data_IF_330386015456
#
_entry.id   IF_330386015456
#
_cell.length_a   1.000
_cell.length_b   1.000
_cell.length_c   1.000
_cell.angle_alpha   90.00
_cell.angle_beta   90.00
_cell.angle_gamma   90.00
#
_symmetry.space_group_name_H-M   'P 1'
#
loop_
_entity.id
_entity.type
_entity.pdbx_description
1 polymer ?
#
# COMPACT_ATOMS: atom_id res chain seq x y z
N UNK A 1 36.31 1.04 -36.01
CA UNK A 1 35.49 -0.19 -36.54
C UNK A 1 34.89 -0.45 -35.38
N UNK A 2 33.72 -0.69 -35.19
CA UNK A 2 32.32 -1.01 -33.55
C UNK A 2 32.30 -2.58 -34.09
N UNK A 3 33.02 -3.44 -33.32
CA UNK A 3 32.81 -4.94 -33.66
C UNK A 3 31.34 -4.98 -32.78
N UNK A 4 30.40 -6.01 -33.42
CA UNK A 4 29.60 -5.96 -32.53
C UNK A 4 29.62 -6.51 -31.24
N UNK A 5 28.79 -6.16 -30.41
CA UNK A 5 28.69 -7.13 -29.03
C UNK A 5 28.46 -8.45 -29.09
N UNK A 6 29.41 -9.19 -28.16
CA UNK A 6 28.81 -10.85 -28.79
C UNK A 6 27.64 -11.35 -27.90
N UNK A 7 26.57 -10.69 -28.57
CA UNK A 7 25.25 -11.48 -28.15
C UNK A 7 25.20 -13.18 -28.27
N UNK A 8 25.15 -13.68 -27.61
CA UNK A 8 24.75 -15.22 -27.38
C UNK A 8 23.36 -15.60 -27.85
N UNK A 9 23.31 -16.01 -29.27
CA UNK A 9 21.52 -15.99 -29.66
C UNK A 9 20.88 -16.82 -28.81
N UNK A 10 21.12 -17.72 -28.06
CA UNK A 10 20.62 -18.79 -27.41
C UNK A 10 19.78 -17.92 -26.13
N UNK A 11 20.61 -16.91 -25.55
CA UNK A 11 20.27 -15.94 -24.65
C UNK A 11 19.33 -15.06 -24.86
N UNK A 12 19.52 -14.09 -26.03
CA UNK A 12 18.57 -13.66 -26.32
C UNK A 12 17.04 -14.17 -26.37
N UNK A 13 17.20 -15.37 -27.15
CA UNK A 13 15.66 -16.05 -27.15
C UNK A 13 15.36 -16.32 -25.74
N UNK A 14 16.16 -16.82 -24.82
CA UNK A 14 15.43 -17.10 -23.56
C UNK A 14 14.95 -16.05 -22.83
N UNK A 15 15.52 -15.09 -23.44
CA UNK A 15 15.16 -13.65 -22.17
C UNK A 15 13.80 -13.19 -23.24
N UNK A 16 13.65 -12.99 -24.49
CA UNK A 16 12.62 -13.06 -24.94
C UNK A 16 11.50 -13.89 -24.71
N UNK A 17 11.47 -15.01 -24.61
CA UNK A 17 10.48 -16.16 -24.05
C UNK A 17 10.07 -16.15 -22.46
N UNK A 18 11.49 -15.31 -21.80
CA UNK A 18 10.63 -15.65 -20.12
C UNK A 18 9.51 -13.97 -20.56
N UNK A 19 10.41 -12.93 -21.20
CA UNK A 19 9.28 -12.08 -21.08
C UNK A 19 7.92 -11.69 -21.96
N UNK A 20 8.15 -12.71 -22.39
CA UNK A 20 6.61 -12.79 -23.24
C UNK A 20 6.03 -14.21 -22.50
N UNK A 21 6.52 -14.88 -21.72
CA UNK A 21 5.51 -15.86 -20.84
C UNK A 21 4.94 -15.12 -19.34
N UNK A 22 6.39 -14.13 -18.63
CA UNK A 22 5.75 -12.65 -17.99
C UNK A 22 4.35 -12.39 -18.75
N UNK A 23 4.22 -11.40 -19.63
CA UNK A 23 3.19 -11.13 -19.63
C UNK A 23 2.05 -11.87 -20.12
N UNK A 24 1.92 -13.06 -20.55
CA UNK A 24 0.81 -13.80 -20.36
C UNK A 24 0.52 -14.24 -19.27
N UNK A 25 1.20 -14.07 -18.11
CA UNK A 25 1.10 -14.32 -16.47
C UNK A 25 -0.14 -13.04 -16.17
N UNK A 26 1.12 -11.97 -16.71
CA UNK A 26 0.47 -10.62 -16.13
C UNK A 26 -1.34 -10.54 -16.79
N UNK A 27 -1.27 -10.96 -17.95
CA UNK A 27 -2.65 -11.03 -18.28
C UNK A 27 -3.12 -11.62 -18.15
N UNK A 28 -3.04 -13.28 -17.36
CA UNK A 28 -4.09 -14.24 -16.78
C UNK A 28 -4.44 -13.88 -15.15
N UNK A 29 -3.10 -13.14 -14.77
CA UNK A 29 -3.77 -12.53 -13.92
C UNK A 29 -4.31 -11.20 -13.60
N UNK A 30 -4.62 -10.54 -14.18
CA UNK A 30 -5.66 -9.26 -14.08
C UNK A 30 -6.87 -9.76 -14.73
N UNK A 31 -6.80 -10.93 -15.40
CA UNK A 31 -8.33 -11.38 -16.19
C UNK A 31 -8.38 -12.58 -14.82
N UNK A 32 -8.28 -12.78 -13.63
CA UNK A 32 -8.28 -14.04 -13.01
C UNK A 32 -9.35 -13.10 -12.29
N UNK A 33 -10.23 -14.36 -11.43
CA UNK A 33 -11.43 -13.56 -10.73
C UNK A 33 -11.14 -13.12 -9.40
N UNK A 34 -9.15 -14.09 -8.89
CA UNK A 34 -9.39 -13.40 -7.42
C UNK A 34 -8.72 -12.60 -7.90
N UNK A 35 -8.04 -11.60 -8.56
CA UNK A 35 -7.39 -10.84 -8.82
C UNK A 35 -8.69 -9.31 -8.83
N UNK A 36 -9.68 -9.76 -9.58
CA UNK A 36 -10.67 -8.44 -9.46
C UNK A 36 -11.62 -8.70 -8.05
N UNK A 37 -11.86 -9.79 -7.26
CA UNK A 37 -11.92 -10.13 -5.78
C UNK A 37 -11.32 -9.20 -4.84
N UNK A 38 -9.80 -9.52 -5.01
CA UNK A 38 -8.48 -8.61 -4.09
C UNK A 38 -8.65 -7.39 -4.69
N UNK A 39 -8.53 -6.52 -5.35
CA UNK A 39 -8.66 -5.13 -5.94
C UNK A 39 -10.29 -4.29 -5.59
N UNK A 40 -10.87 -4.66 -5.69
CA UNK A 40 -12.40 -4.80 -4.67
C UNK A 40 -12.60 -4.34 -3.51
N UNK A 41 -12.04 -5.65 -2.55
CA UNK A 41 -11.49 -5.89 -1.15
C UNK A 41 -11.08 -4.90 -0.40
N UNK A 42 -9.57 -4.23 -1.23
CA UNK A 42 -8.73 -3.78 -1.26
C UNK A 42 -9.48 -2.04 -1.14
N UNK A 43 -9.85 -1.69 -2.21
CA UNK A 43 -11.12 -0.44 -1.95
C UNK A 43 -11.69 -0.35 -1.24
N UNK A 44 -12.55 -1.44 -0.88
CA UNK A 44 -13.61 -1.17 0.36
C UNK A 44 -13.04 -1.43 1.95
N UNK A 45 -11.56 -1.85 2.20
CA UNK A 45 -10.62 -1.79 2.89
C UNK A 45 -10.13 -0.21 3.17
N UNK A 46 -10.20 0.45 2.20
CA UNK A 46 -10.20 2.44 2.21
C UNK A 46 -10.94 2.87 2.90
N UNK A 47 -12.37 2.15 2.55
CA UNK A 47 -13.25 2.90 3.01
C UNK A 47 -13.44 2.50 4.36
N UNK A 48 -13.66 1.55 4.81
CA UNK A 48 -13.43 1.31 6.21
C UNK A 48 -12.42 2.37 6.86
N UNK A 49 -11.36 2.02 6.49
CA UNK A 49 -10.04 2.87 7.09
C UNK A 49 -10.72 4.56 7.19
N UNK A 50 -11.16 4.73 6.31
CA UNK A 50 -11.48 6.23 6.27
C UNK A 50 -13.07 6.53 7.72
N UNK A 51 -14.09 5.47 7.47
CA UNK A 51 -14.52 5.69 8.50
C UNK A 51 -13.97 4.89 10.15
N UNK A 52 -13.07 3.86 10.20
CA UNK A 52 -12.12 3.88 11.45
C UNK A 52 -11.64 4.80 12.17
N UNK A 53 -10.84 5.97 11.17
CA UNK A 53 -9.72 6.72 11.39
C UNK A 53 -10.51 8.10 12.12
N UNK A 54 -12.09 8.23 11.05
CA UNK A 54 -13.01 9.41 11.60
C UNK A 54 -13.29 9.27 13.40
N UNK A 55 -13.89 7.84 13.03
CA UNK A 55 -14.19 7.59 14.69
C UNK A 55 -13.15 7.41 15.75
N UNK A 56 -12.09 6.77 15.47
CA UNK A 56 -11.09 7.12 16.69
C UNK A 56 -10.82 8.72 17.09
N UNK A 57 -10.65 9.70 15.77
CA UNK A 57 -10.37 10.80 15.84
C UNK A 57 -11.75 11.93 17.16
N UNK A 58 -12.38 11.51 16.79
CA UNK A 58 -14.19 11.86 16.95
C UNK A 58 -14.16 11.21 18.88
N UNK A 59 -13.87 10.03 18.96
CA UNK A 59 -13.73 9.30 20.21
C UNK A 59 -12.85 9.93 21.10
N UNK A 60 -11.54 10.05 20.73
CA UNK A 60 -10.50 10.72 21.30
C UNK A 60 -11.13 12.10 21.55
N UNK A 61 -11.89 12.99 20.90
CA UNK A 61 -11.72 14.54 21.36
C UNK A 61 -13.05 14.39 21.75
N UNK A 62 -13.83 13.52 22.48
CA UNK A 62 -15.13 13.44 22.95
C UNK A 62 -14.14 13.13 24.31
N UNK A 63 -13.72 11.88 24.64
CA UNK A 63 -12.83 11.08 26.34
C UNK A 63 -11.73 12.61 26.55
N UNK A 64 -11.19 13.17 25.51
CA UNK A 64 -10.27 14.29 25.66
C UNK A 64 -11.57 15.37 26.48
N UNK A 65 -12.81 15.72 26.05
CA UNK A 65 -13.44 16.66 26.80
C UNK A 65 -14.23 16.36 27.58
N UNK A 66 -14.52 14.80 28.10
CA UNK A 66 -15.01 14.57 29.81
C UNK A 66 -13.58 14.54 30.75
N UNK A 67 -12.63 15.03 30.06
CA UNK A 67 -11.72 14.95 31.52
C UNK A 67 -12.16 16.18 32.45
N UNK A 68 -12.15 16.31 33.64
CA UNK A 68 -12.49 17.41 34.42
C UNK A 68 -11.42 18.42 34.25
N UNK A 69 -10.15 18.24 34.45
CA UNK A 69 -9.18 19.38 33.88
C UNK A 69 -9.07 20.21 32.36
N UNK A 70 -9.75 19.08 31.34
CA UNK A 70 -9.66 19.77 30.06
C UNK A 70 -10.60 20.49 29.83
N UNK A 71 -11.84 20.03 30.29
CA UNK A 71 -13.38 21.10 30.88
C UNK A 71 -12.88 22.23 31.19
N UNK A 72 -12.85 22.52 32.55
CA UNK A 72 -12.41 23.31 33.56
C UNK A 72 -11.61 24.68 32.60
N UNK A 73 -10.76 23.75 32.19
CA UNK A 73 -9.66 24.82 31.24
C UNK A 73 -10.20 25.63 30.22
N UNK A 74 -11.05 24.99 29.59
CA UNK A 74 -11.93 25.18 28.16
C UNK A 74 -13.30 26.27 28.33
N UNK A 75 -13.77 25.88 29.83
CA UNK A 75 -14.96 26.37 30.41
C UNK A 75 -14.57 27.88 31.12
N UNK A 76 -13.03 28.16 31.16
CA UNK A 76 -12.67 29.71 31.85
C UNK A 76 -13.59 30.48 30.71
N UNK A 77 -13.89 31.56 31.11
CA UNK A 77 -14.32 33.06 30.16
C UNK A 77 -13.69 33.58 28.91
N UNK A 78 -12.27 33.87 30.00
CA UNK A 78 -10.81 34.34 29.16
C UNK A 78 -10.60 32.93 27.69
N UNK A 79 -11.17 31.87 27.77
CA UNK A 79 -10.61 30.65 26.47
C UNK A 79 -11.80 30.39 25.61
N UNK A 80 -13.25 31.32 25.91
CA UNK A 80 -14.35 31.27 25.31
C UNK A 80 -13.99 30.89 23.56
N UNK A 81 -13.03 31.66 23.13
CA UNK A 81 -12.62 31.23 21.40
C UNK A 81 -12.40 30.10 21.45
N UNK A 82 -11.40 29.41 22.38
CA UNK A 82 -10.80 28.34 22.11
C UNK A 82 -11.67 26.74 22.52
N UNK A 83 -12.76 27.15 23.02
CA UNK A 83 -13.86 26.34 23.67
C UNK A 83 -14.70 26.02 22.30
N UNK A 84 -15.32 27.36 21.45
CA UNK A 84 -15.88 27.58 20.24
C UNK A 84 -14.96 26.78 19.35
N UNK A 85 -13.98 26.85 18.91
CA UNK A 85 -12.93 26.38 18.05
C UNK A 85 -12.72 25.00 18.59
N UNK A 86 -12.80 23.81 19.73
CA UNK A 86 -13.30 22.96 19.83
C UNK A 86 -14.27 22.35 19.86
N UNK A 87 -15.29 22.95 19.71
CA UNK A 87 -17.20 22.58 19.75
C UNK A 87 -16.81 22.60 18.30
N UNK A 88 -16.35 23.32 17.45
CA UNK A 88 -16.31 22.94 15.56
C UNK A 88 -15.96 21.60 15.21
N UNK A 89 -14.23 21.93 15.94
CA UNK A 89 -13.80 20.65 15.52
C UNK A 89 -14.50 19.26 15.91
N UNK A 90 -15.80 19.09 17.27
CA UNK A 90 -16.08 17.88 17.47
C UNK A 90 -17.10 17.72 16.41
N UNK A 91 -18.12 19.24 15.94
CA UNK A 91 -18.80 19.15 14.86
C UNK A 91 -18.50 19.09 14.10
N UNK A 92 -17.06 19.03 13.05
CA UNK A 92 -16.56 18.77 12.05
C UNK A 92 -16.20 17.00 12.36
N UNK A 93 -15.80 16.64 13.33
CA UNK A 93 -15.05 15.31 13.33
C UNK A 93 -16.41 14.30 13.20
N UNK A 94 -17.65 14.57 13.95
CA UNK A 94 -18.92 13.94 13.91
C UNK A 94 -19.59 13.73 12.61
N UNK A 95 -19.85 14.65 11.78
CA UNK A 95 -19.65 14.87 10.16
C UNK A 95 -19.21 13.81 9.32
N UNK A 96 -17.55 14.21 9.51
CA UNK A 96 -16.84 13.12 8.96
C UNK A 96 -17.38 11.53 9.32
N UNK A 97 -17.22 11.28 10.35
CA UNK A 97 -17.52 10.23 10.74
C UNK A 97 -18.72 9.32 10.41
N UNK A 98 -19.84 9.66 10.53
CA UNK A 98 -21.40 9.96 10.08
C UNK A 98 -21.14 9.63 8.47
N UNK A 99 -20.72 10.43 7.89
CA UNK A 99 -20.45 10.62 6.11
C UNK A 99 -19.42 9.35 5.81
N UNK A 100 -18.20 9.28 6.44
CA UNK A 100 -17.55 8.02 5.85
C UNK A 100 -17.84 6.92 6.19
N UNK A 101 -18.85 6.51 7.55
CA UNK A 101 -19.63 5.54 7.91
C UNK A 101 -20.98 5.00 6.73
N UNK A 102 -21.37 6.41 6.11
CA UNK A 102 -22.66 6.37 5.02
C UNK A 102 -21.37 5.48 3.68
N UNK A 103 -20.34 6.00 3.23
CA UNK A 103 -19.58 6.24 2.50
C UNK A 103 -19.14 4.40 2.33
N UNK A 104 -18.71 4.17 3.22
CA UNK A 104 -18.29 2.67 3.61
C UNK A 104 -19.70 1.37 3.42
N UNK A 105 -20.29 1.86 3.64
CA UNK A 105 -22.22 0.95 3.72
C UNK A 105 -22.18 0.85 2.63
N UNK A 106 -22.09 2.11 1.87
CA UNK A 106 -22.95 2.18 0.20
C UNK A 106 -21.84 1.33 -0.79
N UNK A 107 -20.35 1.48 -0.15
CA UNK A 107 -19.69 1.13 -0.94
C UNK A 107 -19.85 -0.80 -0.91
N UNK A 108 -19.88 -1.27 0.67
CA UNK A 108 -20.82 -2.33 0.58
C UNK A 108 -21.67 -3.26 -0.18
N UNK A 109 -22.86 -2.32 0.14
CA UNK A 109 -23.64 -2.67 -0.84
C UNK A 109 -23.92 -2.14 -2.36
N UNK A 110 -23.08 -1.28 -3.18
CA UNK A 110 -22.56 -1.27 -4.19
C UNK A 110 -21.38 -3.01 -4.89
N UNK A 111 -20.78 -3.44 -3.77
CA UNK A 111 -19.83 -4.33 -4.41
C UNK A 111 -20.84 -5.86 -4.65
N UNK A 112 -21.51 -6.11 -3.32
CA UNK A 112 -23.09 -7.09 -3.26
C UNK A 112 -23.53 -6.84 -4.90
N UNK A 113 -24.51 -5.82 -5.30
CA UNK A 113 -24.98 -5.57 -6.40
C UNK A 113 -23.57 -5.80 -7.65
N UNK A 114 -23.13 -5.39 -7.91
CA UNK A 114 -22.28 -5.13 -8.94
C UNK A 114 -20.90 -6.16 -8.96
N UNK A 115 -20.99 -6.86 -8.08
CA UNK A 115 -19.66 -7.97 -8.19
C UNK A 115 -20.09 -9.18 -7.96
N UNK A 116 -21.08 -9.26 -6.43
CA UNK A 116 -21.55 -10.30 -5.79
C UNK A 116 -23.07 -10.86 -5.97
N UNK A 117 -23.76 -10.13 -7.27
CA UNK A 117 -24.90 -10.70 -7.42
C UNK A 117 -24.90 -11.92 -8.97
N UNK A 118 -26.11 -12.93 -7.78
CA UNK A 118 -26.20 -14.19 -8.32
C UNK A 118 -25.01 -15.47 -7.62
N UNK A 119 -24.47 -15.05 -6.65
CA UNK A 119 -24.05 -16.04 -5.66
C UNK A 119 -25.06 -16.16 -4.87
N UNK A 120 -25.25 -17.18 -4.42
CA UNK A 120 -26.54 -17.47 -3.51
C UNK A 120 -26.42 -16.58 -1.56
N UNK A 121 -25.28 -15.65 -1.53
CA UNK A 121 -25.15 -14.41 -0.47
C UNK A 121 -26.03 -13.47 -1.07
N UNK A 122 -26.93 -13.37 -1.55
CA UNK A 122 -27.69 -11.82 -1.76
C UNK A 122 -28.69 -11.97 -0.71
N UNK A 123 -29.49 -13.79 -0.64
CA UNK A 123 -30.55 -13.53 0.43
C UNK A 123 -30.08 -13.58 1.65
N UNK A 124 -28.76 -13.51 1.96
CA UNK A 124 -28.06 -13.94 3.22
C UNK A 124 -27.21 -12.66 3.67
N UNK A 125 -26.79 -11.54 2.33
CA UNK A 125 -26.86 -10.14 2.92
C UNK A 125 -27.51 -9.28 3.26
N UNK A 126 -29.20 -9.60 2.46
CA UNK A 126 -30.45 -9.10 2.51
C UNK A 126 -31.06 -9.32 4.03
N UNK A 127 -30.75 -10.40 4.35
CA UNK A 127 -31.26 -10.55 5.62
C UNK A 127 -30.15 -10.23 6.87
N UNK A 128 -29.08 -10.29 6.51
CA UNK A 128 -27.90 -9.41 7.45
C UNK A 128 -28.41 -8.18 7.71
N UNK A 129 -28.46 -7.81 6.48
CA UNK A 129 -28.83 -5.84 6.34
C UNK A 129 -30.04 -5.20 7.35
N UNK A 130 -31.16 -6.42 6.42
CA UNK A 130 -32.32 -6.13 7.48
C UNK A 130 -32.10 -6.43 8.91
N UNK A 131 -31.58 -7.24 9.15
CA UNK A 131 -30.79 -7.49 10.68
C UNK A 131 -30.47 -5.95 11.49
N UNK A 132 -29.57 -5.88 10.78
CA UNK A 132 -28.89 -5.38 11.67
C UNK A 132 -28.91 -3.43 11.43
N UNK A 133 -29.87 -2.90 10.12
CA UNK A 133 -29.71 -1.75 9.87
C UNK A 133 -31.41 -1.52 9.23
N UNK A 134 -31.99 -2.40 8.41
CA UNK A 134 -33.11 -2.34 8.07
C UNK A 134 -34.28 -2.41 9.48
N UNK A 135 -33.87 -3.07 10.26
CA UNK A 135 -35.04 -3.49 11.23
C UNK A 135 -34.38 -2.89 12.84
N UNK A 136 -33.24 -2.31 13.16
CA UNK A 136 -32.33 -1.79 14.01
C UNK A 136 -32.59 -0.20 14.05
N UNK A 137 -33.25 0.21 15.12
CA UNK A 137 -33.54 1.67 15.48
C UNK A 137 -32.84 2.91 15.35
N UNK A 138 -31.49 2.29 16.22
CA UNK A 138 -30.00 3.33 15.97
C UNK A 138 -29.24 3.81 15.18
N UNK A 139 -29.26 2.78 13.77
CA UNK A 139 -28.67 2.98 12.92
C UNK A 139 -29.34 3.79 11.84
N UNK A 140 -30.72 3.62 12.00
CA UNK A 140 -31.82 4.65 11.27
C UNK A 140 -31.73 5.79 11.95
N UNK A 141 -31.63 6.01 13.19
CA UNK A 141 -31.21 7.11 14.06
C UNK A 141 -30.89 7.84 13.78
N UNK A 142 -29.08 7.38 13.64
CA UNK A 142 -27.65 8.08 12.39
C UNK A 142 -28.14 8.68 11.71
N UNK A 143 -28.77 7.71 10.71
CA UNK A 143 -28.85 8.31 9.54
C UNK A 143 -29.82 9.45 9.18
N UNK A 144 -30.76 9.79 9.76
CA UNK A 144 -31.61 10.24 9.42
C UNK A 144 -31.18 11.59 10.44
N UNK A 145 -30.32 11.63 11.34
CA UNK A 145 -29.78 12.65 11.80
C UNK A 145 -29.00 13.16 11.49
N UNK A 146 -27.93 12.44 10.13
CA UNK A 146 -27.18 13.19 9.11
C UNK A 146 -28.63 14.17 8.42
N UNK A 147 -29.35 13.67 7.95
CA UNK A 147 -30.32 14.51 7.14
C UNK A 147 -30.81 15.02 7.99
N UNK A 148 -30.92 15.37 9.26
CA UNK A 148 -30.99 16.49 10.04
C UNK A 148 -29.78 17.47 10.44
N UNK A 149 -28.49 17.12 10.48
CA UNK A 149 -27.50 17.94 10.46
C UNK A 149 -27.58 18.66 8.50
N UNK A 150 -27.71 18.23 7.68
CA UNK A 150 -27.89 18.85 6.28
C UNK A 150 -29.04 19.74 6.45
N UNK A 151 -29.71 19.78 7.05
CA UNK A 151 -31.19 20.32 7.08
C UNK A 151 -31.81 21.66 7.94
N UNK A 152 -31.26 21.13 8.78
CA UNK A 152 -32.01 22.08 10.10
C UNK A 152 -30.68 22.08 10.91
N UNK A 153 -29.37 21.64 10.93
CA UNK A 153 -27.87 22.07 11.49
C UNK A 153 -27.56 21.45 12.44
N UNK A 154 -27.26 21.90 13.67
CA UNK A 154 -26.05 21.12 14.29
C UNK A 154 -27.21 21.04 15.91
N UNK A 155 -27.69 19.55 16.28
CA UNK A 155 -28.33 19.64 17.39
C UNK A 155 -27.61 19.06 18.56
N UNK A 156 -26.46 19.94 18.97
CA UNK A 156 -25.50 20.17 20.88
C UNK A 156 -26.90 20.76 21.75
N UNK A 157 -26.90 19.89 22.57
CA UNK A 157 -27.03 20.89 23.64
C UNK A 157 -26.07 21.20 24.47
N UNK A 158 -25.42 22.38 24.65
CA UNK A 158 -24.07 22.40 25.04
C UNK A 158 -23.54 22.41 26.42
N UNK A 159 -22.09 21.37 26.20
CA UNK A 159 -21.24 21.55 27.63
C UNK A 159 -22.19 21.55 28.77
N UNK A 160 -22.76 20.55 29.34
CA UNK A 160 -23.45 20.60 30.76
C UNK A 160 -22.16 20.26 31.74
N UNK A 161 -22.36 21.34 32.96
CA UNK A 161 -21.56 20.66 34.30
C UNK A 161 -22.63 20.36 35.34
N UNK A 162 -22.72 19.03 35.22
CA UNK A 162 -23.04 18.15 36.83
C UNK A 162 -21.91 18.22 37.53
N UNK A 163 -22.00 18.55 38.81
CA UNK A 163 -21.81 18.81 39.79
C UNK A 163 -22.53 17.73 40.48
N UNK A 164 -21.87 16.36 40.66
CA UNK A 164 -21.79 15.53 41.47
C UNK A 164 -21.28 15.52 43.10
N UNK A 165 -21.94 15.01 43.56
CA UNK A 165 -21.54 14.43 45.29
C UNK A 165 -20.81 12.66 45.31
N UNK A 166 -19.97 12.19 45.31
CA UNK A 166 -20.15 10.69 45.56
C UNK A 166 -18.70 10.76 46.67
N UNK A 167 -19.28 10.77 47.86
CA UNK A 167 -19.07 11.06 49.20
C UNK A 167 -18.51 12.20 49.31
N UNK A 168 -17.19 12.31 49.92
CA UNK A 168 -16.46 13.78 50.53
C UNK A 168 -16.01 14.77 49.20
N UNK A 169 -15.63 14.04 47.86
CA UNK A 169 -15.17 14.58 46.61
C UNK A 169 -16.83 15.33 45.39
N UNK A 170 -16.14 16.26 44.72
CA UNK A 170 -16.83 16.93 43.64
C UNK A 170 -16.86 16.42 42.20
N UNK A 171 -17.85 15.03 42.04
CA UNK A 171 -17.45 14.70 40.37
C UNK A 171 -17.97 15.67 39.44
N UNK A 172 -17.41 16.28 38.67
CA UNK A 172 -17.50 17.22 37.08
C UNK A 172 -17.46 16.14 36.68
N UNK A 173 -19.02 16.01 35.79
CA UNK A 173 -19.70 15.22 34.67
C UNK A 173 -19.57 16.33 33.90
N UNK A 174 -18.60 15.99 32.81
CA UNK A 174 -18.38 17.33 31.50
C UNK A 174 -18.76 15.92 30.49
N UNK A 175 -19.42 16.17 29.42
CA UNK A 175 -20.03 15.17 28.66
C UNK A 175 -20.69 16.58 27.37
N UNK A 176 -20.40 16.23 26.06
CA UNK A 176 -21.01 16.18 25.24
C UNK A 176 -22.84 15.24 24.97
N UNK A 177 -23.87 15.92 24.94
CA UNK A 177 -25.02 15.73 24.64
C UNK A 177 -25.81 16.12 23.62
N UNK A 178 -26.41 15.80 23.07
CA UNK A 178 -27.90 16.03 22.36
C UNK A 178 -29.06 16.48 23.08
N UNK A 179 -29.43 17.50 22.35
CA UNK A 179 -31.00 18.01 22.93
C UNK A 179 -31.67 16.69 22.41
N UNK A 180 -32.53 15.49 22.77
CA UNK A 180 -33.38 15.26 22.80
C UNK A 180 -34.61 15.56 22.11
N UNK A 181 -35.13 16.67 23.07
CA UNK A 181 -36.31 17.55 22.74
C UNK A 181 -36.14 18.53 21.76
N UNK A 182 -35.10 19.26 21.64
CA UNK A 182 -35.05 19.88 19.92
C UNK A 182 -35.11 18.70 18.91
N UNK A 183 -34.13 17.89 18.80
CA UNK A 183 -34.39 16.33 17.69
C UNK A 183 -36.19 16.31 17.54
N UNK A 184 -36.66 15.97 18.87
CA UNK A 184 -38.19 16.23 19.05
C UNK A 184 -38.88 16.43 17.99
N UNK A 185 -39.05 17.67 17.82
CA UNK A 185 -39.82 19.27 17.03
C UNK A 185 -39.41 18.81 15.78
N UNK A 186 -38.35 17.86 15.12
CA UNK A 186 -38.40 17.78 13.80
C UNK A 186 -39.14 16.48 12.98
N UNK A 187 -39.94 16.65 12.43
CA UNK A 187 -40.75 15.98 11.69
C UNK A 187 -40.22 14.62 10.52
N UNK A 188 -38.95 14.84 10.18
CA UNK A 188 -38.27 14.35 9.15
C UNK A 188 -37.77 12.58 10.08
N UNK A 189 -37.18 12.52 10.95
CA UNK A 189 -37.54 11.52 11.21
C UNK A 189 -37.92 10.02 10.82
N UNK A 190 -37.65 9.00 10.09
CA UNK A 190 -38.66 8.02 10.11
C UNK A 190 -38.86 7.32 11.30
N UNK A 191 -39.48 6.12 11.40
CA UNK A 191 -40.31 5.81 12.15
C UNK A 191 -39.96 5.10 13.08
N UNK A 192 -38.39 4.14 12.46
CA UNK A 192 -36.89 3.47 13.42
C UNK A 192 -36.50 4.82 13.90
N UNK A 193 -36.13 5.60 13.02
CA UNK A 193 -35.31 6.77 13.64
C UNK A 193 -36.05 7.40 15.09
N UNK A 194 -37.50 7.63 15.15
CA UNK A 194 -38.72 8.42 16.22
C UNK A 194 -38.71 7.08 17.24
N UNK A 195 -38.55 5.78 16.78
CA UNK A 195 -38.71 4.34 17.70
C UNK A 195 -37.38 4.65 18.55
N UNK A 196 -36.13 4.98 18.21
CA UNK A 196 -35.06 5.33 19.29
C UNK A 196 -35.21 6.02 19.68
N UNK A 197 -35.02 7.72 19.09
CA UNK A 197 -35.10 8.57 19.39
C UNK A 197 -36.49 9.10 21.10
N UNK A 198 -37.69 8.52 21.01
CA UNK A 198 -38.25 8.09 22.03
C UNK A 198 -37.45 7.46 23.19
N UNK A 199 -36.96 6.37 23.30
CA UNK A 199 -35.88 5.44 24.53
C UNK A 199 -34.84 6.33 24.59
N UNK A 200 -34.73 7.92 24.26
CA UNK A 200 -33.77 8.24 24.88
C UNK A 200 -34.28 9.26 25.84
N UNK A 201 -33.67 9.29 27.02
CA UNK A 201 -33.82 10.90 27.79
C UNK A 201 -33.71 11.97 27.50
N UNK A 202 -34.09 12.80 27.99
CA UNK A 202 -33.63 14.50 27.82
C UNK A 202 -32.56 14.54 27.06
N UNK A 203 -31.70 14.31 27.43
CA UNK A 203 -30.01 14.31 27.01
C UNK A 203 -29.47 13.11 26.95
N UNK A 204 -28.85 13.11 25.69
CA UNK A 204 -28.13 11.51 25.71
C UNK A 204 -26.61 11.87 25.10
N UNK A 205 -25.80 11.31 26.07
CA UNK A 205 -23.78 11.39 25.59
C UNK A 205 -24.03 11.12 23.84
N UNK A 206 -23.03 11.93 23.76
CA UNK A 206 -22.82 11.33 22.26
C UNK A 206 -21.87 10.36 21.48
N UNK A 207 -21.08 10.44 22.93
CA UNK A 207 -20.33 9.67 22.81
C UNK A 207 -20.59 8.21 22.78
N UNK A 208 -21.96 7.79 23.49
CA UNK A 208 -22.71 6.52 23.48
C UNK A 208 -22.89 6.42 21.96
N UNK A 209 -23.88 7.15 21.65
CA UNK A 209 -24.70 6.96 20.63
C UNK A 209 -23.26 6.31 19.32
N UNK A 210 -21.97 7.09 18.87
CA UNK A 210 -21.06 6.98 18.17
C UNK A 210 -20.73 5.65 18.42
N UNK A 211 -20.11 5.55 19.99
CA UNK A 211 -19.70 3.92 20.28
C UNK A 211 -20.40 2.79 19.60
N UNK A 212 -21.87 3.17 20.18
CA UNK A 212 -22.92 1.63 19.77
C UNK A 212 -23.08 2.04 18.08
N UNK A 213 -23.25 2.84 17.47
CA UNK A 213 -23.70 2.59 16.09
C UNK A 213 -21.98 1.80 15.38
N UNK A 214 -20.94 2.79 15.61
CA UNK A 214 -19.32 2.43 15.16
C UNK A 214 -19.61 0.96 15.06
N UNK A 215 -19.53 0.12 16.56
CA UNK A 215 -19.35 -1.61 16.84
C UNK A 215 -20.91 -1.84 15.99
N UNK A 216 -21.69 -1.50 15.76
CA UNK A 216 -23.01 -2.03 14.51
C UNK A 216 -22.07 -2.54 13.02
N UNK A 217 -21.61 -1.03 13.10
CA UNK A 217 -20.89 -0.85 11.46
C UNK A 217 -19.63 -1.63 10.95
N UNK A 218 -18.85 -1.41 12.05
CA UNK A 218 -18.00 -2.58 12.29
C UNK A 218 -17.83 -3.92 11.89
N UNK A 219 -19.14 -4.14 13.25
CA UNK A 219 -19.30 -5.85 13.09
C UNK A 219 -19.88 -6.22 11.63
N UNK A 220 -20.85 -5.01 10.91
CA UNK A 220 -21.35 -5.77 9.34
C UNK A 220 -20.49 -5.93 8.76
N UNK A 221 -19.35 -5.26 8.49
CA UNK A 221 -18.09 -4.97 7.86
C UNK A 221 -17.62 -5.84 8.07
N UNK A 222 -17.15 -6.48 9.36
CA UNK A 222 -16.06 -7.63 9.28
C UNK A 222 -16.64 -8.64 8.57
N UNK A 223 -18.05 -9.17 9.36
CA UNK A 223 -19.23 -10.13 8.41
C UNK A 223 -18.93 -10.32 7.59
N UNK A 224 -18.93 -8.81 6.55
CA UNK A 224 -18.72 -9.09 5.55
C UNK A 224 -17.72 -9.25 4.26
N UNK A 225 -16.89 -8.79 5.01
CA UNK A 225 -15.13 -8.88 4.47
C UNK A 225 -15.08 -10.68 4.84
N UNK A 226 -15.50 -11.64 6.08
CA UNK A 226 -15.10 -12.48 6.21
C UNK A 226 -15.64 -13.49 5.51
N UNK A 227 -17.26 -13.66 5.28
CA UNK A 227 -18.02 -14.26 4.49
C UNK A 227 -17.79 -13.79 3.00
N UNK A 228 -17.00 -12.68 1.99
CA UNK A 228 -16.32 -13.05 0.83
C UNK A 228 -15.36 -13.69 0.69
N UNK A 229 -14.54 -13.53 2.23
CA UNK A 229 -13.42 -14.15 1.79
C UNK A 229 -13.32 -16.05 1.47
N UNK A 230 -14.42 -16.43 2.28
CA UNK A 230 -15.12 -17.34 2.45
C UNK A 230 -15.18 -18.04 0.92
N UNK A 231 -16.28 -17.19 0.55
CA UNK A 231 -16.93 -17.41 -0.82
C UNK A 231 -16.06 -17.37 -1.81
N UNK A 232 -14.80 -16.59 -1.83
CA UNK A 232 -13.21 -16.09 -2.88
C UNK A 232 -12.33 -17.26 -2.56
N UNK A 233 -12.61 -18.33 -1.67
CA UNK A 233 -11.46 -18.54 -1.27
C UNK A 233 -10.16 -19.44 -2.47
N UNK A 234 -11.27 -20.40 -3.51
CA UNK A 234 -10.91 -20.70 -4.47
C UNK A 234 -10.06 -19.88 -5.39
N UNK A 235 -10.68 -18.80 -5.78
CA UNK A 235 -10.42 -17.83 -6.67
C UNK A 235 -8.61 -17.13 -5.93
N UNK A 236 -8.66 -16.87 -4.06
CA UNK A 236 -7.88 -16.53 -4.28
C UNK A 236 -6.67 -17.10 -3.97
N UNK A 237 -6.78 -19.09 -3.68
CA UNK A 237 -5.65 -19.52 -4.00
C UNK A 237 -5.32 -19.48 -5.35
N UNK A 238 -6.09 -19.29 -6.36
CA UNK A 238 -5.46 -19.65 -7.87
C UNK A 238 -4.68 -18.28 -8.24
N UNK A 239 -5.02 -17.30 -7.43
CA UNK A 239 -4.26 -15.57 -7.48
C UNK A 239 -3.04 -16.07 -6.92
N UNK A 240 -2.55 -16.92 -5.96
CA UNK A 240 -1.82 -16.62 -5.18
C UNK A 240 -0.28 -17.61 -5.57
N UNK A 241 -1.46 -18.86 -6.55
CA UNK A 241 -0.43 -19.60 -7.39
C UNK A 241 0.06 -18.61 -9.06
N UNK A 242 -0.60 -18.13 -8.94
CA UNK A 242 -0.53 -16.88 -10.50
C UNK A 242 0.65 -15.86 -10.18
N UNK A 243 0.43 -15.24 -9.36
CA UNK A 243 1.64 -14.65 -8.49
C UNK A 243 2.84 -15.20 -8.03
N UNK A 244 2.79 -15.98 -7.18
CA UNK A 244 4.00 -17.59 -7.11
C UNK A 244 4.77 -17.55 -8.26
N UNK A 245 3.94 -17.85 -9.31
CA UNK A 245 4.62 -17.88 -11.11
C UNK A 245 5.45 -17.26 -11.39
N UNK A 246 4.38 -15.85 -10.95
CA UNK A 246 5.10 -14.96 -11.54
C UNK A 246 6.50 -14.26 -10.85
N UNK A 247 6.48 -14.17 -9.56
CA UNK A 247 7.48 -13.87 -8.61
C UNK A 247 8.74 -14.62 -9.04
N UNK A 248 8.15 -15.97 -9.47
CA UNK A 248 9.53 -16.91 -9.33
C UNK A 248 10.02 -16.74 -10.92
N UNK A 249 9.43 -16.40 -12.34
CA UNK A 249 10.03 -15.72 -13.76
C UNK A 249 10.82 -14.94 -13.02
N UNK A 250 9.98 -13.66 -12.74
CA UNK A 250 11.26 -12.14 -12.50
C UNK A 250 12.35 -12.83 -11.92
N UNK A 251 12.68 -13.91 -10.68
CA UNK A 251 13.44 -14.19 -10.54
C UNK A 251 14.15 -15.00 -11.38
N UNK A 252 14.04 -15.53 -12.00
CA UNK A 252 14.59 -16.49 -13.74
C UNK A 252 15.40 -15.04 -14.63
N UNK A 253 14.77 -14.32 -14.61
CA UNK A 253 14.57 -13.20 -15.80
C UNK A 253 16.17 -12.76 -15.02
N UNK A 254 15.90 -11.97 -13.65
CA UNK A 254 16.88 -11.12 -13.04
C UNK A 254 18.49 -12.29 -13.13
N UNK A 255 18.06 -13.30 -12.19
CA UNK A 255 19.46 -14.58 -12.42
C UNK A 255 20.08 -14.25 -14.09
N UNK A 256 19.37 -14.11 -15.18
CA UNK A 256 20.04 -14.62 -16.78
C UNK A 256 20.40 -13.05 -16.68
N UNK A 257 19.76 -11.82 -16.29
CA UNK A 257 20.47 -10.59 -16.56
C UNK A 257 21.79 -10.65 -15.46
N UNK A 258 22.00 -11.05 -14.61
CA UNK A 258 23.40 -11.05 -13.45
C UNK A 258 24.13 -12.44 -14.67
N UNK A 259 24.07 -12.82 -14.79
CA UNK A 259 24.66 -13.70 -15.32
C UNK A 259 25.65 -13.17 -16.66
N UNK A 260 24.20 -12.26 -17.55
CA UNK A 260 25.02 -12.09 -19.03
C UNK A 260 25.58 -10.46 -18.73
N UNK A 261 26.05 -10.22 -17.37
CA UNK A 261 26.49 -8.69 -17.14
C UNK A 261 27.67 -9.62 -16.29
N UNK A 262 28.03 -10.95 -15.74
CA UNK A 262 29.04 -11.32 -15.45
C UNK A 262 29.83 -11.88 -16.53
N UNK A 263 29.17 -12.33 -17.53
CA UNK A 263 30.05 -13.29 -18.59
C UNK A 263 30.70 -12.16 -19.56
N UNK A 264 29.51 -10.93 -20.00
CA UNK A 264 30.56 -9.27 -20.11
C UNK A 264 31.44 -8.98 -19.78
N UNK A 265 31.94 -8.98 -18.35
CA UNK A 265 32.82 -8.91 -17.82
C UNK A 265 33.88 -9.48 -17.87
N UNK A 266 33.91 -10.76 -17.78
CA UNK A 266 34.67 -11.61 -17.97
C UNK A 266 35.07 -11.74 -19.53
N UNK A 267 34.49 -12.11 -20.44
CA UNK A 267 35.08 -11.54 -22.30
C UNK A 267 35.66 -10.18 -21.92
N UNK A 268 35.32 -9.20 -20.97
CA UNK A 268 36.37 -7.73 -21.62
C UNK A 268 37.58 -8.16 -20.21
N UNK A 269 37.27 -8.69 -19.50
CA UNK A 269 38.95 -9.30 -19.00
C UNK A 269 40.15 -10.50 -20.23
N UNK A 270 39.20 -11.26 -20.46
CA UNK A 270 40.11 -11.93 -21.27
C UNK A 270 40.77 -11.32 -22.25
N UNK A 271 39.85 -10.49 -23.33
CA UNK A 271 40.11 -9.45 -24.49
C UNK A 271 41.53 -8.59 -23.68
N UNK A 272 41.09 -8.66 -22.83
CA UNK A 272 42.37 -7.41 -21.95
C UNK A 272 44.03 -8.14 -22.40
N UNK A 273 43.33 -9.62 -21.45
CA UNK A 273 44.51 -10.72 -21.31
C UNK A 273 45.20 -11.15 -22.81
N UNK A 274 44.03 -11.16 -23.39
CA UNK A 274 44.86 -11.53 -25.01
C UNK A 274 45.71 -10.95 -25.72
N UNK A 275 45.12 -9.46 -25.43
CA UNK A 275 46.10 -8.01 -26.20
C UNK A 275 47.36 -7.73 -25.71
N UNK A 276 47.13 -7.84 -24.33
CA UNK A 276 48.59 -8.07 -23.44
C UNK A 276 49.29 -9.30 -23.93
N UNK A 277 49.18 -10.17 -23.48
CA UNK A 277 50.07 -11.45 -24.43
C UNK A 277 50.44 -11.38 -26.02
N UNK A 278 49.10 -10.85 -26.73
CA UNK A 278 49.71 -10.75 -28.01
C UNK A 278 50.80 -9.70 -28.16
N UNK A 279 50.90 -8.57 -27.47
CA UNK A 279 51.71 -7.61 -27.34
C UNK A 279 53.09 -7.47 -26.78
N UNK A 280 53.32 -8.79 -25.93
CA UNK A 280 54.66 -9.84 -24.69
C UNK A 280 55.05 -10.19 -26.42
N UNK A 281 54.22 -11.39 -26.81
CA UNK A 281 54.73 -12.06 -28.01
C UNK A 281 55.50 -11.62 -29.29
N UNK A 282 54.52 -9.86 -29.40
CA UNK A 282 55.06 -9.64 -30.55
C UNK A 282 56.26 -8.74 -30.05
N UNK A 283 56.84 -8.59 -29.15
CA UNK A 283 57.81 -7.96 -28.20
C UNK A 283 58.95 -8.76 -28.39
N UNK A 284 59.01 -10.06 -28.31
CA UNK A 284 59.71 -11.13 -27.65
C UNK A 284 60.40 -11.71 -29.56
N UNK A 285 59.08 -11.64 -30.53
CA UNK A 285 59.41 -11.49 -31.65
C UNK A 285 60.56 -11.12 -32.40
N UNK A 286 60.06 -9.51 -31.85
CA UNK A 286 61.14 -8.56 -31.79
C UNK A 286 62.19 -8.49 -31.81
N UNK A 287 62.51 -8.64 -30.44
CA UNK A 287 63.89 -9.34 -29.61
C UNK A 287 64.65 -10.49 -30.29
N UNK A 288 63.85 -11.13 -30.53
CA UNK A 288 64.61 -12.53 -31.41
C UNK A 288 65.02 -12.36 -32.97
N UNK A 289 64.21 -11.62 -33.58
CA UNK A 289 64.69 -11.04 -34.52
C UNK A 289 66.02 -10.28 -34.80
N UNK A 290 66.12 -9.08 -33.64
CA UNK A 290 67.29 -8.37 -33.32
C UNK A 290 68.67 -9.16 -32.61
N UNK A 291 68.30 -10.04 -32.26
CA UNK A 291 69.41 -11.30 -31.93
C UNK A 291 69.90 -12.13 -33.08
N UNK A 292 69.32 -12.50 -33.95
CA UNK A 292 69.40 -13.18 -34.94
C UNK A 292 70.03 -12.33 -35.96
N UNK A 293 69.33 -10.72 -35.99
CA UNK A 293 70.36 -10.09 -37.10
C UNK A 293 71.88 -9.48 -36.46
N UNK A 294 72.27 -9.54 -35.02
CA UNK A 294 73.31 -9.34 -34.67
C UNK A 294 74.21 -10.62 -34.84
N UNK A 295 73.66 -11.96 -34.59
CA UNK A 295 74.40 -13.04 -35.32
C UNK A 295 74.59 -12.89 -35.90
N UNK A 296 73.74 -12.76 -37.06
CA UNK A 296 74.50 -12.81 -38.91
C UNK A 296 75.66 -11.85 -39.00
N UNK A 297 75.24 -10.85 -38.10
CA UNK A 297 76.80 -9.49 -38.27
C UNK A 297 77.90 -9.75 -37.57
N UNK A 298 77.74 -10.80 -36.51
CA UNK A 298 79.04 -11.21 -36.17
C UNK A 298 79.58 -12.45 -36.94
N UNK A 299 79.05 -13.17 -37.30
CA UNK A 299 79.04 -13.99 -38.62
C UNK A 299 79.57 -13.17 -40.35
N UNK A 300 79.29 -12.16 -40.01
CA UNK A 300 79.64 -11.41 -41.53
C UNK A 300 81.31 -10.85 -41.43
N UNK A 301 81.18 -10.38 -39.95
CA UNK A 301 82.24 -10.00 -39.36
C UNK A 301 83.59 -10.55 -39.07
N UNK A 302 83.10 -11.71 -38.66
CA UNK A 302 84.18 -13.17 -38.49
C UNK A 302 84.70 -13.34 -39.56
N UNK A 303 83.78 -13.63 -40.41
CA UNK A 303 84.40 -13.75 -41.91
C UNK A 303 85.15 -13.00 -42.67
N UNK A 304 84.67 -12.33 -42.23
CA UNK A 304 85.61 -10.78 -42.77
C UNK A 304 87.12 -10.54 -42.05
N UNK A 305 87.26 -10.85 -40.65
CA UNK A 305 88.27 -11.30 -40.41
C UNK A 305 89.43 -12.53 -40.87
N UNK A 306 88.49 -13.73 -40.74
CA UNK A 306 89.43 -14.58 -41.33
C UNK A 306 89.78 -14.57 -43.02
N UNK A 307 89.31 -14.07 -43.59
CA UNK A 307 89.73 -13.48 -44.70
C UNK A 307 90.97 -12.19 -44.64
N UNK A 308 90.68 -11.08 -43.82
CA UNK A 308 91.78 -10.74 -43.68
C UNK A 308 93.08 -11.67 -42.99
N UNK A 309 92.77 -11.99 -41.95
CA UNK A 309 94.07 -13.12 -41.73
C UNK A 309 94.15 -14.18 -42.51
N UNK A 310 93.48 -14.52 -43.68
CA UNK A 310 94.48 -15.58 -44.34
C UNK A 310 95.23 -14.86 -45.24
N UNK A 311 94.48 -12.99 -45.82
CA UNK A 311 95.21 -12.54 -47.21
C UNK A 311 96.73 -11.53 -46.05
N UNK A 312 96.36 -11.40 -44.93
CA UNK A 312 97.72 -11.28 -44.29
C UNK A 312 99.04 -12.20 -44.21
N UNK A 313 98.30 -13.79 -43.89
CA UNK A 313 99.19 -14.58 -44.45
C UNK A 313 99.75 -14.97 -45.54
N UNK A 314 99.40 -14.58 -47.01
CA UNK A 314 99.47 -14.49 -47.90
C UNK A 314 100.59 -13.88 -48.45
N UNK A 315 100.40 -12.30 -48.26
CA UNK A 315 101.20 -11.34 -48.85
C UNK A 315 102.09 -10.15 -47.99
N UNK A 316 102.78 -11.22 -46.62
CA UNK A 316 103.76 -10.98 -46.03
C UNK A 316 104.56 -12.41 -46.09
N UNK A 317 105.46 -12.16 -47.66
CA UNK A 317 106.73 -12.58 -47.72
C UNK A 317 107.34 -11.76 -48.90
#
# INVERSE_FOLDING_TARGET
MRIPAYTFPGRDRQRQQLGTELRQLDDQIESSQGYRFYNRMNLLEKSYFIFDVNRLNLEHSLDEFEQPMMFLKLWEEKNRDRFNLFINDIIRLFHNYVAGTRTMLDHVHALQNDVFRGIDFSDEYRARWDQQFGGSSLPQFVEDLVTYLLYKGIPFALAELGFGRLGSDVEVDSALRLDTNKLGEWDGWSEKGREYLDTLDNKVRLGNIVKEHAAEAAAFYQWFVARQSELHQEAAEELEELQSKRQHLLQNLRRLEDLAENAEKSAVSMRAERERLAKELEAERQYRAGDKERADRLETHLGSERSKGFWRRVFRR
#
